data_IF_815010548684
#
_entry.id   IF_815010548684
#
_cell.length_a   1.000
_cell.length_b   1.000
_cell.length_c   1.000
_cell.angle_alpha   90.00
_cell.angle_beta   90.00
_cell.angle_gamma   90.00
#
_symmetry.space_group_name_H-M   'P 1'
#
loop_
_entity.id
_entity.type
_entity.pdbx_description
1 polymer ?
#
# COMPACT_ATOMS: atom_id res chain seq x y z
N UNK A 1 -16.15 -9.16 6.51
CA UNK A 1 -14.24 -9.41 6.65
C UNK A 1 -13.22 -8.16 5.60
N UNK A 2 -13.20 -7.28 6.90
CA UNK A 2 -12.90 -5.70 6.17
C UNK A 2 -12.65 -5.54 4.81
N UNK A 3 -11.27 -6.19 4.29
CA UNK A 3 -10.89 -6.11 3.26
C UNK A 3 -12.24 -6.22 1.93
N UNK A 4 -12.12 -7.30 2.22
CA UNK A 4 -13.47 -7.62 1.26
C UNK A 4 -15.02 -6.54 1.20
N UNK A 5 -15.17 -6.25 2.41
CA UNK A 5 -16.49 -5.35 2.08
C UNK A 5 -15.52 -4.27 1.70
N UNK A 6 -14.47 -3.39 1.69
CA UNK A 6 -14.03 -2.41 0.95
C UNK A 6 -13.99 -2.87 -0.28
N UNK A 7 -13.68 -3.92 -0.71
CA UNK A 7 -13.34 -4.49 -2.69
C UNK A 7 -15.46 -4.57 -2.87
N UNK A 8 -16.00 -4.90 -1.65
CA UNK A 8 -17.03 -4.81 -2.61
C UNK A 8 -18.04 -3.39 -2.91
N UNK A 9 -17.31 -2.69 -1.64
CA UNK A 9 -17.74 -1.33 -1.84
C UNK A 9 -17.28 -0.73 -3.16
N UNK A 10 -15.83 -0.81 -3.86
CA UNK A 10 -15.31 -0.53 -4.76
C UNK A 10 -15.59 -1.59 -5.95
N UNK A 11 -16.32 -2.24 -5.58
CA UNK A 11 -17.39 -3.25 -7.49
C UNK A 11 -18.35 -2.28 -7.50
N UNK A 12 -18.76 -2.18 -6.41
CA UNK A 12 -20.36 -1.24 -6.51
C UNK A 12 -20.31 0.23 -6.68
N UNK A 13 -19.50 0.54 -6.38
CA UNK A 13 -19.15 2.45 -7.26
C UNK A 13 -18.26 1.93 -8.73
N UNK A 14 -18.17 1.12 -9.09
CA UNK A 14 -17.53 0.53 -10.34
C UNK A 14 -15.93 0.67 -10.44
N UNK A 15 -15.39 1.18 -9.17
CA UNK A 15 -13.49 1.07 -9.38
C UNK A 15 -13.25 0.07 -9.92
N UNK A 16 -13.98 -1.34 -9.55
CA UNK A 16 -13.09 -2.49 -10.15
C UNK A 16 -14.01 -3.31 -10.65
N UNK A 17 -14.25 -4.50 -11.39
CA UNK A 17 -15.42 -4.94 -12.09
C UNK A 17 -16.33 -6.33 -10.48
N UNK A 18 -14.66 -6.81 -10.62
CA UNK A 18 -14.85 -7.56 -9.57
C UNK A 18 -14.12 -8.33 -8.53
N UNK A 19 -13.91 -9.17 -7.52
CA UNK A 19 -13.18 -9.89 -6.85
C UNK A 19 -12.85 -11.34 -6.02
N UNK A 20 -11.84 -11.65 -6.44
CA UNK A 20 -11.79 -12.95 -6.06
C UNK A 20 -11.23 -12.90 -4.28
N UNK A 21 -11.95 -14.07 -3.65
CA UNK A 21 -11.51 -13.81 -2.03
C UNK A 21 -10.61 -15.23 -2.13
N UNK A 22 -9.64 -15.42 -1.47
CA UNK A 22 -8.64 -16.16 -1.21
C UNK A 22 -9.38 -17.49 -0.50
N UNK A 23 -9.25 -18.36 -1.23
CA UNK A 23 -9.64 -20.12 -0.38
C UNK A 23 -8.79 -20.52 0.63
N UNK A 24 -9.70 -20.68 1.75
CA UNK A 24 -8.94 -21.35 2.91
C UNK A 24 -7.50 -22.06 2.99
N UNK A 25 -6.59 -21.86 3.28
CA UNK A 25 -5.19 -22.54 3.30
C UNK A 25 -4.01 -22.19 2.74
N UNK A 26 -4.56 -21.28 1.67
CA UNK A 26 -3.46 -20.32 0.62
C UNK A 26 -2.61 -19.14 1.54
N UNK A 27 -2.09 -18.30 0.86
CA UNK A 27 -1.72 -17.14 1.26
C UNK A 27 -2.64 -16.26 0.41
N UNK A 28 -2.86 -15.42 1.56
CA UNK A 28 -4.29 -14.60 1.62
C UNK A 28 -4.31 -13.27 0.65
N UNK A 29 -4.01 -13.98 -1.10
CA UNK A 29 -3.98 -13.15 -1.84
C UNK A 29 -5.60 -13.00 -2.63
N UNK A 30 -6.31 -11.74 -2.49
CA UNK A 30 -7.14 -11.38 -3.22
C UNK A 30 -6.87 -11.08 -4.50
N UNK A 31 -7.65 -11.09 -5.59
CA UNK A 31 -7.61 -10.71 -7.47
C UNK A 31 -8.51 -9.66 -7.38
N UNK A 32 -8.29 -8.54 -7.82
CA UNK A 32 -9.25 -7.50 -8.48
C UNK A 32 -9.31 -7.95 -9.74
N UNK A 33 -10.49 -7.34 -10.44
CA UNK A 33 -10.09 -7.35 -12.31
C UNK A 33 -10.91 -5.97 -12.12
N UNK A 34 -9.56 -5.03 -12.45
CA UNK A 34 -9.82 -4.07 -12.79
C UNK A 34 -9.61 -3.93 -14.64
N UNK A 35 -10.85 -2.96 -15.29
CA UNK A 35 -11.20 -2.78 -16.74
C UNK A 35 -10.11 -1.95 -17.05
N UNK A 36 -9.25 -1.96 -18.26
CA UNK A 36 -8.36 -1.29 -18.95
C UNK A 36 -7.03 -1.29 -17.95
N UNK A 37 -6.95 -2.17 -16.97
CA UNK A 37 -5.63 -2.61 -16.18
C UNK A 37 -5.24 -3.78 -16.60
N UNK A 38 -6.25 -5.08 -16.04
CA UNK A 38 -6.04 -6.44 -16.16
C UNK A 38 -6.17 -6.71 -14.62
N UNK A 39 -5.83 -7.96 -14.04
CA UNK A 39 -5.88 -8.29 -12.55
C UNK A 39 -4.86 -7.62 -11.50
N UNK A 40 -5.27 -6.94 -10.51
CA UNK A 40 -4.67 -6.58 -9.72
C UNK A 40 -4.51 -8.04 -8.12
N UNK A 41 -3.41 -7.65 -7.39
CA UNK A 41 -3.07 -8.97 -6.89
C UNK A 41 -2.99 -7.83 -5.12
N UNK A 42 -3.96 -8.51 -4.18
CA UNK A 42 -3.71 -7.74 -2.77
C UNK A 42 -3.22 -8.46 -1.92
N UNK A 43 -2.26 -8.29 -1.54
CA UNK A 43 -1.43 -10.23 -0.38
C UNK A 43 -1.61 -9.36 1.00
N UNK A 44 -2.87 -9.45 1.30
CA UNK A 44 -3.32 -9.65 3.04
C UNK A 44 -2.16 -9.44 3.73
N UNK A 45 -1.46 -8.73 4.37
CA UNK A 45 -0.30 -9.03 5.87
C UNK A 45 -1.03 -8.44 7.13
N UNK A 46 -0.66 -9.09 8.37
CA UNK A 46 -1.06 -8.55 9.67
C UNK A 46 0.05 -7.39 9.60
N UNK A 47 0.55 -6.97 11.22
CA UNK A 47 1.53 -5.80 11.42
C UNK A 47 2.36 -6.28 10.55
N UNK A 48 3.44 -5.18 9.81
CA UNK A 48 4.57 -5.13 9.54
C UNK A 48 5.89 -5.30 10.26
N UNK A 49 5.99 -6.04 11.57
CA UNK A 49 6.84 -6.60 12.56
C UNK A 49 7.47 -7.99 12.19
N UNK A 50 7.11 -8.88 11.30
CA UNK A 50 7.94 -9.73 10.59
C UNK A 50 8.19 -10.42 9.79
N UNK A 51 8.77 -11.69 9.45
CA UNK A 51 8.94 -12.36 8.27
C UNK A 51 7.58 -12.58 7.12
N UNK A 52 6.70 -13.11 8.05
CA UNK A 52 5.80 -13.42 7.72
C UNK A 52 4.42 -12.20 6.71
N UNK A 53 4.62 -11.16 7.37
CA UNK A 53 3.95 -10.06 7.15
C UNK A 53 4.77 -8.75 5.91
N UNK A 54 5.93 -9.06 5.78
CA UNK A 54 6.69 -8.40 5.51
C UNK A 54 7.76 -9.49 3.66
N UNK A 55 7.60 -10.18 4.39
CA UNK A 55 8.85 -10.47 2.81
C UNK A 55 8.59 -12.24 2.72
N UNK A 56 7.38 -13.07 3.23
CA UNK A 56 7.34 -13.82 3.17
C UNK A 56 5.68 -14.35 2.00
N UNK A 57 5.90 -13.81 0.88
CA UNK A 57 5.13 -13.71 -0.34
C UNK A 57 5.47 -14.12 -2.25
N UNK A 58 4.70 -14.43 -2.62
CA UNK A 58 4.95 -14.18 -4.43
C UNK A 58 3.91 -12.96 -4.57
N UNK A 59 4.58 -12.39 -5.37
CA UNK A 59 3.71 -11.98 -6.74
C UNK A 59 3.09 -12.92 -8.23
N UNK A 60 2.22 -12.73 -7.98
CA UNK A 60 1.23 -13.88 -8.64
C UNK A 60 1.76 -13.30 -10.29
N UNK A 61 1.81 -14.49 -10.96
CA UNK A 61 2.23 -14.00 -12.37
C UNK A 61 1.07 -13.40 -13.25
N UNK A 62 -0.09 -14.00 -12.74
CA UNK A 62 -1.64 -12.87 -13.49
C UNK A 62 -1.35 -11.57 -12.98
N UNK A 63 -0.61 -10.74 -12.05
CA UNK A 63 -0.84 -9.68 -11.91
C UNK A 63 -0.05 -9.16 -12.37
N UNK A 64 -1.06 -7.90 -13.06
CA UNK A 64 -0.27 -6.61 -13.25
C UNK A 64 0.35 -5.15 -12.51
N UNK A 65 -0.46 -5.60 -11.28
CA UNK A 65 0.36 -5.01 -10.19
C UNK A 65 -0.29 -5.65 -8.78
N UNK A 66 0.95 -5.79 -7.98
CA UNK A 66 0.69 -6.41 -6.54
C UNK A 66 0.94 -5.69 -5.52
N UNK A 67 0.31 -5.46 -4.38
CA UNK A 67 0.07 -4.81 -3.45
C UNK A 67 0.39 -6.03 -1.95
N UNK A 68 1.29 -5.28 -1.45
CA UNK A 68 0.81 -5.65 0.49
C UNK A 68 0.11 -4.96 0.83
N UNK A 69 -1.13 -5.53 1.50
CA UNK A 69 -2.08 -4.68 2.33
C UNK A 69 -2.09 -5.32 4.22
N UNK A 70 -1.49 -3.98 4.86
CA UNK A 70 -1.07 -4.32 6.36
C UNK A 70 -2.21 -4.09 6.54
N UNK A 71 -3.05 -5.21 7.50
CA UNK A 71 -4.25 -5.17 8.73
C UNK A 71 -3.57 -5.07 9.80
N UNK A 72 -2.89 -4.27 10.54
CA UNK A 72 -2.35 -3.91 11.82
C UNK A 72 -3.09 -2.56 12.61
N UNK A 73 -3.56 -3.52 13.85
CA UNK A 73 -4.94 -3.20 14.54
C UNK A 73 -3.79 -1.90 15.68
N UNK A 74 -2.68 -3.04 16.05
CA UNK A 74 -1.90 -2.30 16.80
C UNK A 74 -2.05 -1.04 17.12
N UNK A 75 -2.09 -0.18 18.38
CA UNK A 75 -1.77 0.57 19.07
C UNK A 75 -0.45 1.42 19.36
N UNK A 76 0.70 0.14 19.26
CA UNK A 76 1.54 -0.11 19.69
C UNK A 76 2.50 1.12 19.43
N UNK A 77 2.34 1.76 18.06
CA UNK A 77 2.93 2.36 17.13
C UNK A 77 1.96 3.25 16.41
N UNK A 78 2.48 4.78 15.43
CA UNK A 78 1.76 5.45 14.48
C UNK A 78 1.87 4.22 13.46
N UNK A 79 0.93 4.64 12.28
CA UNK A 79 1.11 4.04 11.48
C UNK A 79 2.37 4.34 10.31
N UNK A 80 2.64 5.86 10.65
CA UNK A 80 4.08 5.77 10.02
C UNK A 80 5.26 5.14 10.31
N UNK A 81 5.48 4.67 11.66
CA UNK A 81 6.43 3.65 12.32
C UNK A 81 6.59 2.36 11.69
N UNK A 82 5.20 1.78 12.06
CA UNK A 82 4.70 0.74 11.21
C UNK A 82 5.26 0.18 9.87
N UNK A 83 4.78 1.48 9.05
CA UNK A 83 5.48 1.29 7.52
C UNK A 83 6.86 1.27 7.49
N UNK A 84 7.42 2.44 8.08
CA UNK A 84 8.87 2.34 8.12
C UNK A 84 9.60 0.87 8.60
N UNK A 85 9.20 0.56 9.09
CA UNK A 85 9.24 -0.83 9.98
C UNK A 85 9.18 -1.68 8.71
N UNK A 86 8.28 -2.20 7.81
CA UNK A 86 8.10 -2.95 7.11
C UNK A 86 8.51 -3.03 6.00
N UNK A 87 8.80 -1.48 5.25
CA UNK A 87 9.36 -0.99 4.18
C UNK A 87 10.62 -0.84 4.42
N UNK A 88 11.82 -0.73 5.55
CA UNK A 88 13.05 -1.28 5.48
C UNK A 88 13.04 -2.67 5.39
N UNK A 89 12.16 -4.06 5.79
CA UNK A 89 12.03 -5.38 5.46
C UNK A 89 12.07 -5.62 3.72
N UNK A 90 11.23 -5.00 3.30
CA UNK A 90 10.73 -5.14 1.93
C UNK A 90 12.12 -4.33 1.10
N UNK A 91 13.05 -3.09 1.40
CA UNK A 91 14.48 -2.94 1.09
C UNK A 91 15.62 -4.20 0.94
N UNK A 92 15.30 -4.36 1.83
CA UNK A 92 16.06 -6.03 2.25
C UNK A 92 16.04 -6.95 1.43
N UNK A 93 14.44 -7.62 0.95
CA UNK A 93 13.87 -8.12 -0.03
C UNK A 93 14.31 -7.85 -1.47
N UNK A 94 13.93 -6.35 -1.34
CA UNK A 94 14.32 -5.93 -2.50
C UNK A 94 15.56 -6.09 -3.80
N UNK A 95 16.98 -6.33 -2.66
CA UNK A 95 18.15 -5.66 -3.20
C UNK A 95 18.45 -7.33 -3.04
N UNK A 96 17.88 -8.21 -2.64
CA UNK A 96 18.57 -9.53 -2.48
C UNK A 96 17.99 -10.43 -4.00
N UNK A 97 18.73 -11.27 -4.19
CA UNK A 97 19.14 -11.78 -5.41
C UNK A 97 18.24 -13.24 -5.62
N UNK A 98 17.39 -13.67 -3.79
CA UNK A 98 16.91 -14.79 -3.64
C UNK A 98 15.69 -14.66 -4.40
N UNK A 99 15.14 -13.40 -4.64
CA UNK A 99 13.72 -13.30 -4.87
C UNK A 99 13.99 -12.17 -6.16
N UNK A 100 12.81 -12.21 -7.42
CA UNK A 100 12.90 -12.03 -8.81
C UNK A 100 11.65 -11.15 -8.83
N UNK A 101 10.80 -10.85 -7.93
CA UNK A 101 9.51 -10.19 -7.94
C UNK A 101 9.42 -9.24 -6.93
N UNK A 102 9.47 -8.02 -7.13
CA UNK A 102 8.55 -6.86 -6.31
C UNK A 102 7.21 -6.76 -6.35
N UNK A 103 6.96 -5.63 -5.25
CA UNK A 103 5.35 -5.29 -5.03
C UNK A 103 5.72 -3.88 -5.84
N UNK A 104 4.41 -3.50 -6.34
CA UNK A 104 4.03 -2.13 -6.98
C UNK A 104 3.59 -1.02 -6.05
N UNK A 105 3.61 -1.68 -4.75
CA UNK A 105 3.06 -0.69 -3.69
C UNK A 105 3.24 -1.35 -1.90
N UNK A 106 2.66 -0.42 -1.14
CA UNK A 106 2.39 -1.06 0.34
C UNK A 106 0.97 -0.45 0.71
N UNK A 107 -0.25 -1.27 0.97
CA UNK A 107 -1.41 -0.28 1.74
C UNK A 107 -1.29 -0.48 3.16
N UNK A 108 -1.89 0.51 4.36
CA UNK A 108 -1.54 0.51 5.37
C UNK A 108 -2.80 0.83 5.39
N UNK A 109 -4.12 -0.04 6.23
CA UNK A 109 -6.05 -0.09 6.29
C UNK A 109 -6.21 -0.78 7.25
N UNK A 110 -6.84 -0.27 8.26
CA UNK A 110 -7.59 -1.60 8.88
C UNK A 110 -8.70 -0.54 9.51
N UNK A 111 -9.79 -1.85 10.06
CA UNK A 111 -10.84 -1.61 10.84
C UNK A 111 -10.61 -0.23 12.18
N UNK A 112 -9.47 -0.16 12.59
CA UNK A 112 -9.15 0.58 13.75
C UNK A 112 -9.15 2.14 12.93
N UNK A 113 -8.72 2.36 11.35
CA UNK A 113 -8.60 3.33 10.97
C UNK A 113 -9.71 4.52 10.65
N UNK A 114 -9.32 5.93 11.72
CA UNK A 114 -10.30 6.45 11.75
C UNK A 114 -11.17 6.56 13.47
N UNK A 115 -11.18 5.92 13.75
CA UNK A 115 -11.75 5.73 14.89
C UNK A 115 -11.40 6.69 16.01
N UNK A 116 -11.94 6.72 17.45
CA UNK A 116 -11.05 6.95 18.56
C UNK A 116 -9.89 7.18 19.09
N UNK A 117 -9.57 5.94 18.94
CA UNK A 117 -8.33 4.96 19.12
C UNK A 117 -7.58 5.03 18.18
N UNK A 118 -7.64 5.44 16.78
CA UNK A 118 -6.69 5.50 15.75
C UNK A 118 -7.09 6.77 15.34
N UNK A 119 -7.06 8.20 15.38
CA UNK A 119 -7.90 9.18 15.03
C UNK A 119 -7.33 9.20 13.21
N UNK A 120 -7.95 9.79 12.16
CA UNK A 120 -7.25 9.69 10.86
C UNK A 120 -7.52 11.20 10.15
N UNK A 121 -6.47 11.50 9.80
CA UNK A 121 -6.35 13.11 9.22
C UNK A 121 -7.27 13.15 7.95
N UNK A 122 -7.50 11.84 7.06
CA UNK A 122 -8.37 11.74 5.99
C UNK A 122 -9.84 11.66 6.32
N UNK A 123 -10.66 11.41 7.18
CA UNK A 123 -11.67 11.32 7.72
C UNK A 123 -12.97 12.75 7.54
N UNK A 124 -12.41 13.75 6.91
CA UNK A 124 -13.22 14.57 5.87
C UNK A 124 -13.49 13.62 4.50
N UNK A 125 -13.40 12.57 4.03
CA UNK A 125 -12.86 11.75 3.28
C UNK A 125 -13.41 10.20 3.08
N UNK A 126 -14.34 9.97 4.59
CA UNK A 126 -14.52 8.78 4.63
C UNK A 126 -16.13 8.40 4.39
N UNK A 127 -15.90 7.06 3.78
CA UNK A 127 -17.33 6.26 3.39
C UNK A 127 -17.79 5.66 4.12
N UNK A 128 -19.53 5.55 4.14
CA UNK A 128 -20.09 4.73 4.99
C UNK A 128 -19.97 3.32 3.74
N UNK A 129 -19.36 2.14 5.28
CA UNK A 129 -19.25 0.74 4.69
C UNK A 129 -19.50 0.01 5.57
N UNK A 130 -20.96 -0.55 5.47
CA UNK A 130 -21.65 -1.25 6.40
C UNK A 130 -22.14 -0.07 7.74
N UNK A 131 -21.69 -0.30 8.85
CA UNK A 131 -21.87 0.69 10.14
C UNK A 131 -21.10 1.78 10.14
N UNK A 132 -19.68 1.52 9.88
CA UNK A 132 -18.72 2.46 9.83
C UNK A 132 -18.53 3.51 8.56
N UNK A 133 -17.90 4.49 9.63
CA UNK A 133 -17.16 5.62 8.42
C UNK A 133 -15.90 5.05 8.05
N UNK A 134 -15.41 4.82 7.07
CA UNK A 134 -14.24 4.41 6.98
C UNK A 134 -13.24 5.41 6.12
N UNK A 135 -12.18 5.81 6.35
CA UNK A 135 -11.60 6.70 5.30
C UNK A 135 -10.35 6.08 4.22
N UNK A 136 -10.70 6.95 3.67
CA UNK A 136 -9.20 6.16 2.33
C UNK A 136 -8.23 5.45 3.18
N UNK A 137 -7.59 4.35 2.47
CA UNK A 137 -6.36 4.04 2.83
C UNK A 137 -4.94 4.49 2.82
N UNK A 138 -4.17 4.54 3.18
CA UNK A 138 -2.73 5.01 3.00
C UNK A 138 -2.04 4.12 1.97
N UNK A 139 -1.73 4.63 1.27
CA UNK A 139 -0.84 3.78 0.28
C UNK A 139 0.60 4.80 -0.07
N UNK A 140 1.18 3.86 -0.32
CA UNK A 140 2.89 4.31 -1.12
C UNK A 140 2.98 3.22 -2.22
N UNK A 141 3.64 4.07 -3.67
CA UNK A 141 3.96 3.14 -4.65
C UNK A 141 5.57 2.92 -4.39
N UNK A 142 5.65 1.79 -4.34
CA UNK A 142 6.93 1.31 -4.34
C UNK A 142 7.98 1.46 -5.23
N UNK A 143 9.56 1.37 -5.20
CA UNK A 143 9.85 1.35 -6.80
C UNK A 143 10.26 -0.05 -7.37
N UNK A 144 10.60 0.10 -8.77
CA UNK A 144 10.70 -1.22 -9.56
C UNK A 144 11.85 -1.11 -9.47
N UNK A 145 12.87 -2.52 -9.59
CA UNK A 145 13.86 -2.92 -10.23
C UNK A 145 14.14 -2.59 -11.46
N UNK A 146 15.16 -1.68 -11.62
CA UNK A 146 15.60 -0.97 -12.80
C UNK A 146 17.05 -1.17 -12.50
N UNK A 147 18.33 -0.58 -13.50
CA UNK A 147 19.61 -0.28 -13.02
C UNK A 147 19.79 1.24 -12.81
N UNK A 148 20.72 1.38 -12.13
CA UNK A 148 20.80 2.82 -11.33
C UNK A 148 21.46 2.60 -9.81
N UNK A 149 21.52 3.63 -9.12
CA UNK A 149 21.63 4.18 -7.77
C UNK A 149 19.97 4.74 -7.09
N UNK A 150 19.06 4.80 -8.09
CA UNK A 150 18.25 6.12 -7.98
C UNK A 150 16.96 5.18 -7.75
N UNK A 151 15.86 4.55 -7.28
CA UNK A 151 14.64 3.95 -7.36
C UNK A 151 13.52 4.96 -6.76
N UNK A 152 13.26 5.25 -7.49
CA UNK A 152 12.15 5.81 -7.16
C UNK A 152 11.83 7.04 -5.98
N UNK A 153 13.16 7.27 -6.02
CA UNK A 153 13.66 8.85 -4.57
C UNK A 153 12.91 9.72 -4.95
N UNK A 154 12.63 10.17 -5.89
CA UNK A 154 11.44 11.58 -5.94
C UNK A 154 10.23 11.14 -6.30
N UNK A 155 9.62 10.01 -6.01
CA UNK A 155 8.15 9.63 -6.08
C UNK A 155 7.64 9.69 -7.73
N UNK A 156 8.27 9.93 -8.75
CA UNK A 156 7.68 9.71 -10.29
C UNK A 156 7.35 9.14 -10.70
N UNK A 157 7.15 7.51 -9.85
CA UNK A 157 6.80 6.05 -10.52
C UNK A 157 5.18 6.94 -10.16
N UNK A 158 4.42 6.29 -11.12
CA UNK A 158 2.77 6.20 -11.00
C UNK A 158 2.60 4.78 -11.38
N UNK A 159 1.31 4.51 -10.68
CA UNK A 159 0.60 3.07 -10.63
C UNK A 159 -0.75 3.13 -10.93
N UNK A 160 -1.54 2.35 -11.87
CA UNK A 160 -3.38 2.62 -11.60
C UNK A 160 -4.05 2.09 -10.90
N UNK A 161 -3.61 1.22 -9.88
CA UNK A 161 -4.50 0.68 -8.66
C UNK A 161 -4.69 2.05 -7.74
N UNK A 162 -3.86 2.48 -7.19
CA UNK A 162 -4.10 3.27 -6.37
C UNK A 162 -5.03 4.50 -6.56
N UNK A 163 -5.29 5.40 -7.93
CA UNK A 163 -5.96 6.02 -8.42
C UNK A 163 -7.42 5.09 -8.54
N UNK A 164 -7.81 3.95 -8.91
CA UNK A 164 -9.01 3.65 -8.25
C UNK A 164 -9.27 3.19 -7.17
N UNK A 165 -8.58 2.82 -6.58
CA UNK A 165 -8.53 2.50 -4.82
C UNK A 165 -9.02 3.69 -4.27
N UNK A 166 -8.22 5.22 -4.06
CA UNK A 166 -8.82 6.49 -3.85
C UNK A 166 -10.18 6.81 -4.22
N UNK A 167 -10.17 7.07 -5.68
CA UNK A 167 -11.74 7.19 -6.24
C UNK A 167 -12.80 6.49 -5.74
N UNK A 168 -12.37 5.35 -5.28
CA UNK A 168 -13.88 4.72 -4.52
C UNK A 168 -14.11 5.15 -3.34
N UNK A 169 -13.06 5.79 -2.74
CA UNK A 169 -13.40 7.32 -1.60
C UNK A 169 -13.21 8.74 -2.37
N UNK A 170 -14.56 8.98 -3.25
CA UNK A 170 -14.70 10.24 -3.73
C UNK A 170 -13.22 11.25 -4.11
N UNK A 171 -12.19 10.46 -4.01
CA UNK A 171 -10.54 11.54 -4.38
C UNK A 171 -10.82 11.83 -6.01
N UNK A 172 -10.77 12.85 -6.29
CA UNK A 172 -10.71 13.15 -7.71
C UNK A 172 -9.29 12.52 -8.33
N UNK A 173 -9.34 12.46 -9.38
CA UNK A 173 -8.02 11.72 -10.83
C UNK A 173 -6.97 12.96 -9.92
N UNK A 174 -7.18 14.66 -10.16
CA UNK A 174 -6.64 15.32 -10.01
C UNK A 174 -5.73 15.63 -8.59
N UNK A 175 -6.49 15.06 -7.65
CA UNK A 175 -5.97 14.88 -6.26
C UNK A 175 -5.42 13.72 -5.62
N UNK A 176 -5.45 12.39 -6.24
CA UNK A 176 -5.07 11.02 -6.42
C UNK A 176 -3.21 11.21 -6.02
N UNK A 177 -2.73 12.16 -6.74
CA UNK A 177 -1.06 12.65 -6.35
C UNK A 177 -0.99 13.36 -4.77
N UNK A 178 -2.12 13.83 -4.20
CA UNK A 178 -2.26 14.44 -2.62
C UNK A 178 -2.75 13.43 -2.00
N UNK A 179 -2.94 12.15 -2.14
CA UNK A 179 -3.18 10.98 -0.93
C UNK A 179 -2.15 9.89 -1.53
N UNK A 180 -1.48 9.54 -2.15
CA UNK A 180 -0.46 8.18 -2.84
C UNK A 180 0.95 9.24 -2.41
N UNK A 181 1.24 8.31 -1.54
CA UNK A 181 2.67 8.20 -1.02
C UNK A 181 3.33 7.01 -1.74
N UNK A 182 5.10 7.90 -1.84
CA UNK A 182 5.83 6.86 -2.01
C UNK A 182 7.04 6.41 -1.44
N UNK A 183 7.44 5.15 -1.78
CA UNK A 183 8.57 4.63 -1.34
C UNK A 183 10.19 4.79 -2.07
N UNK A 184 11.68 5.18 -1.91
CA UNK A 184 11.70 5.57 -3.02
C UNK A 184 13.18 4.92 -2.21
N UNK A 185 14.73 4.18 -2.91
CA UNK A 185 15.76 3.53 -2.18
C UNK A 185 16.86 4.47 -3.12
N UNK A 186 17.80 4.85 -1.97
CA UNK A 186 18.84 5.94 -3.01
C UNK A 186 20.03 4.54 -2.25
N UNK A 187 20.77 4.45 -3.12
CA UNK A 187 22.20 3.52 -2.93
C UNK A 187 23.44 4.78 -3.40
N UNK A 188 23.98 5.03 -1.82
CA UNK A 188 25.16 5.67 -1.82
C UNK A 188 26.55 5.11 -1.25
N UNK A 189 27.69 5.60 -1.62
CA UNK A 189 29.12 5.07 -1.33
C UNK A 189 28.87 4.64 0.46
N UNK A 190 27.93 4.71 1.19
CA UNK A 190 27.92 4.46 2.80
C UNK A 190 26.75 3.14 3.00
N UNK A 191 26.09 2.54 1.94
CA UNK A 191 25.24 1.68 2.14
C UNK A 191 23.70 2.39 1.11
N UNK A 192 22.14 1.96 1.70
CA UNK A 192 20.71 2.28 1.15
C UNK A 192 20.54 3.22 1.71
N UNK A 193 19.87 4.52 1.72
CA UNK A 193 18.99 5.31 2.11
C UNK A 193 17.51 5.08 1.67
N UNK A 194 16.43 4.77 2.52
CA UNK A 194 15.08 4.81 2.49
C UNK A 194 14.33 6.05 2.28
N UNK A 195 13.24 6.79 1.47
CA UNK A 195 12.74 7.90 1.86
C UNK A 195 11.20 7.06 1.94
N UNK A 196 10.33 7.80 2.74
CA UNK A 196 8.81 7.61 2.61
C UNK A 196 8.26 8.69 2.55
N UNK A 197 7.81 8.88 1.60
CA UNK A 197 6.58 10.45 2.03
C UNK A 197 5.16 9.87 1.52
N UNK A 198 4.05 9.96 2.72
CA UNK A 198 3.06 9.78 3.02
C UNK A 198 2.31 10.91 2.88
N UNK A 199 1.28 10.88 2.09
CA UNK A 199 0.63 12.06 1.45
C UNK A 199 -0.80 11.77 1.93
N UNK A 200 -1.80 12.97 2.35
CA UNK A 200 -2.97 11.99 3.50
C UNK A 200 -3.71 13.37 3.06
N UNK A 201 -4.01 14.27 2.25
CA UNK A 201 -3.90 15.51 1.76
C UNK A 201 -3.72 16.78 0.99
N UNK A 202 -4.29 18.32 0.90
CA UNK A 202 -3.84 19.28 0.06
C UNK A 202 -2.71 20.06 1.02
N UNK A 203 -1.52 20.15 1.24
CA UNK A 203 -0.07 20.67 2.15
C UNK A 203 0.05 19.37 3.38
N UNK A 204 -0.74 18.48 2.98
CA UNK A 204 -0.34 17.54 4.11
C UNK A 204 0.28 16.95 3.81
N UNK A 205 1.84 16.34 4.07
CA UNK A 205 2.59 15.48 3.66
C UNK A 205 3.65 15.26 4.92
N UNK A 206 4.22 13.99 5.18
CA UNK A 206 5.31 13.86 6.01
C UNK A 206 6.19 12.90 5.50
N UNK A 207 7.44 13.24 5.57
CA UNK A 207 8.40 12.69 4.93
C UNK A 207 9.35 12.09 5.92
N UNK A 208 9.68 10.56 5.99
CA UNK A 208 10.76 9.85 6.53
C UNK A 208 11.82 9.63 5.77
N UNK A 209 13.20 9.88 6.25
CA UNK A 209 14.38 9.38 5.78
C UNK A 209 15.06 8.61 6.60
N UNK A 210 15.62 7.28 6.12
CA UNK A 210 16.52 6.73 7.11
C UNK A 210 17.92 7.00 6.89
N UNK A 211 18.65 6.34 7.95
CA UNK A 211 20.43 7.17 7.47
C UNK A 211 20.69 5.86 6.69
N UNK A 212 21.75 5.86 6.23
CA UNK A 212 22.46 4.56 5.36
C UNK A 212 22.84 3.24 5.55
N UNK A 213 22.32 2.71 5.21
CA UNK A 213 22.56 1.18 5.78
C UNK A 213 22.92 0.24 4.94
#
# INVERSE_FOLDING_TARGET
MFLADVFRHMADVGAITRFEVPQYGDDTVYRLYVKGLGSVAIIQKGCPDGRHSSVAWSAPDWAEETYLWWLCDSLQYEPGEHVAKGVNRLRNRFFSKEYIDAVDGVIFHNATCGTALRPCPKMGRAIAINERMVPPPCVWVMPERADGNDWNWDGSRIRKFPRLLLSAFGVGEEEVPLYTGHVGFLKGTRGTRTTISSRYGAGSTTTYRSDSR
#
